data_IF_239412341352
#
_entry.id   IF_239412341352
#
_cell.length_a   1.000
_cell.length_b   1.000
_cell.length_c   1.000
_cell.angle_alpha   90.00
_cell.angle_beta   90.00
_cell.angle_gamma   90.00
#
_symmetry.space_group_name_H-M   'P 1'
#
loop_
_entity.id
_entity.type
_entity.pdbx_description
1 polymer ?
#
# COMPACT_ATOMS: atom_id res chain seq x y z
N UNK A 1 -0.63 13.21 -22.58
CA UNK A 1 -1.17 12.10 -21.52
C UNK A 1 -1.34 10.78 -21.89
N UNK A 2 0.38 10.00 -21.59
CA UNK A 2 -0.33 8.56 -21.82
C UNK A 2 -2.01 8.40 -20.87
N UNK A 3 -2.66 7.71 -21.47
CA UNK A 3 -3.76 7.13 -20.88
C UNK A 3 -3.69 6.20 -19.57
N UNK A 4 -3.74 6.14 -18.74
CA UNK A 4 -3.39 5.23 -17.69
C UNK A 4 -4.37 4.55 -17.66
N UNK A 5 -4.51 3.29 -18.07
CA UNK A 5 -5.95 1.92 -18.05
C UNK A 5 -5.36 1.58 -16.50
N UNK A 6 -6.43 2.02 -15.29
CA UNK A 6 -6.77 1.71 -13.78
C UNK A 6 -6.82 0.48 -14.20
N UNK A 7 -8.24 -0.21 -14.69
CA UNK A 7 -8.09 -1.61 -14.69
C UNK A 7 -6.83 -2.47 -14.81
N UNK A 8 -5.99 -2.25 -15.88
CA UNK A 8 -4.73 -3.12 -16.43
C UNK A 8 -3.90 -2.77 -14.87
N UNK A 9 -3.72 -1.73 -14.40
CA UNK A 9 -3.07 -1.66 -13.88
C UNK A 9 -3.35 -2.19 -12.40
N UNK A 10 -4.63 -2.31 -12.04
CA UNK A 10 -5.25 -2.79 -10.72
C UNK A 10 -5.12 -4.65 -11.19
N UNK A 11 -5.24 -4.77 -12.38
CA UNK A 11 -5.11 -6.65 -12.59
C UNK A 11 -3.53 -6.81 -12.45
N UNK A 12 -2.58 -6.14 -12.63
CA UNK A 12 -1.11 -6.06 -12.76
C UNK A 12 -0.83 -6.15 -11.45
N UNK A 13 -1.38 -5.45 -10.79
CA UNK A 13 -1.00 -5.25 -8.97
C UNK A 13 -1.11 -6.97 -8.58
N UNK A 14 -2.89 -6.93 -8.70
CA UNK A 14 -3.56 -8.72 -8.25
C UNK A 14 -2.38 -9.56 -8.70
N UNK A 15 -2.06 -9.51 -9.77
CA UNK A 15 -0.62 -10.68 -10.01
C UNK A 15 0.33 -10.82 -9.44
N UNK A 16 1.22 -9.90 -9.24
CA UNK A 16 2.03 -9.89 -8.44
C UNK A 16 2.05 -10.60 -7.00
N UNK A 17 0.93 -9.65 -6.22
CA UNK A 17 0.34 -10.15 -4.99
C UNK A 17 0.25 -11.71 -4.97
N UNK A 18 -0.69 -12.18 -6.24
CA UNK A 18 -0.50 -13.74 -6.64
C UNK A 18 0.45 -14.35 -6.55
N UNK A 19 1.90 -13.72 -7.04
CA UNK A 19 2.93 -14.63 -7.24
C UNK A 19 4.24 -14.34 -5.66
N UNK A 20 3.50 -14.06 -4.54
CA UNK A 20 4.31 -13.77 -3.16
C UNK A 20 4.61 -12.63 -2.72
N UNK A 21 4.20 -11.56 -4.26
CA UNK A 21 5.07 -10.06 -3.53
C UNK A 21 3.86 -9.67 -2.65
N UNK A 22 4.38 -8.86 -1.65
CA UNK A 22 3.45 -8.04 -0.87
C UNK A 22 2.97 -7.15 -1.56
N UNK A 23 2.19 -6.68 0.11
CA UNK A 23 0.94 -5.50 -0.69
C UNK A 23 1.52 -4.43 -0.98
N UNK A 24 2.59 -3.92 -0.80
CA UNK A 24 3.14 -2.38 -1.13
C UNK A 24 4.10 -3.06 -2.14
N UNK A 25 5.23 -4.11 -2.43
CA UNK A 25 5.70 -4.11 -4.06
C UNK A 25 4.36 -4.59 -4.43
N UNK A 26 4.00 -4.93 -4.35
CA UNK A 26 2.26 -5.14 -5.68
C UNK A 26 1.86 -3.89 -6.16
N UNK A 27 1.42 -3.16 -5.23
CA UNK A 27 1.28 -2.00 -5.74
C UNK A 27 2.30 -1.08 -6.48
N UNK A 28 3.46 -0.55 -6.21
CA UNK A 28 4.78 -0.39 -6.55
C UNK A 28 5.05 -0.57 -7.69
N UNK A 29 5.27 -2.27 -7.88
CA UNK A 29 5.35 -2.63 -8.90
C UNK A 29 4.90 -2.18 -10.25
N UNK A 30 3.49 -2.44 -10.24
CA UNK A 30 2.28 -2.05 -10.98
C UNK A 30 2.63 -0.85 -11.88
N UNK A 31 2.84 0.20 -11.07
CA UNK A 31 3.15 1.52 -11.72
C UNK A 31 5.16 1.62 -12.19
N UNK A 32 5.88 0.76 -11.82
CA UNK A 32 7.36 1.30 -11.95
C UNK A 32 7.62 1.42 -13.24
N UNK A 33 6.95 1.26 -14.36
CA UNK A 33 7.56 1.24 -15.80
C UNK A 33 7.20 3.24 -15.68
N UNK A 34 5.79 3.42 -15.39
CA UNK A 34 5.70 4.49 -16.05
C UNK A 34 6.77 5.98 -14.66
N UNK A 35 7.58 5.43 -13.95
CA UNK A 35 8.68 6.01 -13.17
C UNK A 35 9.58 5.85 -13.23
N UNK A 36 9.95 5.28 -14.79
CA UNK A 36 11.64 4.98 -15.00
C UNK A 36 12.23 3.74 -14.41
N UNK A 37 11.87 3.06 -13.23
CA UNK A 37 11.67 1.99 -12.38
C UNK A 37 12.03 0.57 -12.62
N UNK A 38 13.09 -0.09 -12.90
CA UNK A 38 12.89 -1.58 -13.49
C UNK A 38 12.28 -1.89 -12.14
N UNK A 39 11.38 -2.96 -12.52
CA UNK A 39 11.10 -4.04 -11.43
C UNK A 39 11.67 -4.96 -10.32
N UNK A 40 13.10 -4.91 -10.51
CA UNK A 40 13.84 -5.41 -9.40
C UNK A 40 13.74 -4.34 -7.98
N UNK A 41 14.39 -3.59 -8.85
CA UNK A 41 14.50 -2.05 -7.85
C UNK A 41 13.35 -1.30 -7.31
N UNK A 42 12.16 -1.57 -7.82
CA UNK A 42 10.69 -1.24 -7.28
C UNK A 42 10.32 -2.43 -6.31
N UNK A 43 10.55 -3.40 -6.68
CA UNK A 43 10.32 -4.79 -5.84
C UNK A 43 11.52 -4.65 -4.33
N UNK A 44 12.83 -4.21 -4.61
CA UNK A 44 14.09 -3.85 -3.15
C UNK A 44 12.50 -2.75 -2.47
N UNK A 45 13.12 -1.59 -2.71
CA UNK A 45 12.48 0.10 -2.12
C UNK A 45 11.24 -0.16 -1.07
N UNK A 46 10.12 -1.19 -2.05
CA UNK A 46 8.91 -1.34 -1.04
C UNK A 46 8.85 -2.34 -0.60
N UNK A 47 9.68 -3.19 -0.70
CA UNK A 47 9.81 -4.43 0.35
C UNK A 47 9.38 -4.81 2.11
N UNK A 48 9.97 -3.41 2.57
CA UNK A 48 9.59 -3.26 3.87
C UNK A 48 8.50 -2.89 4.57
N UNK A 49 7.62 -2.55 3.52
CA UNK A 49 6.03 -1.95 4.02
C UNK A 49 5.48 -2.61 3.91
N UNK A 50 5.71 -4.08 3.36
CA UNK A 50 4.27 -5.49 3.37
C UNK A 50 4.27 -5.70 4.95
N UNK A 51 2.99 -5.94 5.09
CA UNK A 51 2.16 -6.40 6.27
C UNK A 51 2.64 -5.21 7.24
N UNK A 52 1.82 -4.64 6.82
CA UNK A 52 1.90 -2.67 7.88
C UNK A 52 3.43 -2.52 8.15
N UNK A 53 4.24 -2.53 7.79
CA UNK A 53 4.80 -1.64 7.45
C UNK A 53 6.33 -2.88 8.30
N UNK A 54 7.00 -4.21 7.74
CA UNK A 54 7.60 -4.89 7.91
C UNK A 54 6.69 -5.88 8.64
N UNK A 55 5.36 -6.28 8.60
CA UNK A 55 4.74 -7.03 9.52
C UNK A 55 4.29 -6.61 10.97
N UNK A 56 4.95 -5.20 11.48
CA UNK A 56 4.02 -4.67 12.59
C UNK A 56 2.86 -4.34 12.35
N UNK A 57 2.08 -4.33 11.76
CA UNK A 57 0.81 -4.29 11.47
C UNK A 57 0.32 -2.84 11.87
N UNK A 58 1.39 -1.90 11.25
CA UNK A 58 0.80 -0.59 11.11
C UNK A 58 0.53 -0.08 9.66
N UNK A 59 0.60 0.81 8.79
CA UNK A 59 -0.11 1.60 7.94
C UNK A 59 -0.20 0.27 7.18
N UNK A 60 -1.46 0.17 6.25
CA UNK A 60 -1.65 -1.04 5.25
C UNK A 60 -0.64 -0.75 4.42
N UNK A 61 0.50 -1.71 3.75
CA UNK A 61 1.33 -1.96 3.05
C UNK A 61 0.69 -1.24 1.36
N UNK A 62 -0.40 -1.88 1.23
CA UNK A 62 -1.05 -1.25 -0.39
C UNK A 62 -0.99 0.24 -0.41
N UNK A 63 -1.29 1.00 0.44
CA UNK A 63 -1.19 2.38 1.21
C UNK A 63 -0.05 2.98 1.24
N UNK A 64 0.96 2.01 1.67
CA UNK A 64 2.43 2.74 1.85
C UNK A 64 2.56 2.78 0.57
N UNK A 65 2.43 1.99 -0.49
CA UNK A 65 2.64 1.91 -2.20
C UNK A 65 2.48 2.82 -2.60
N UNK A 66 0.70 3.21 -2.86
CA UNK A 66 -0.04 4.45 -3.04
C UNK A 66 0.92 5.99 -3.21
N UNK A 67 1.47 5.68 -1.37
CA UNK A 67 2.43 7.29 -1.12
C UNK A 67 3.31 7.16 -1.49
N UNK A 68 4.24 6.08 -2.14
CA UNK A 68 5.62 6.22 -2.63
C UNK A 68 5.33 6.72 -4.16
N UNK A 69 4.40 6.12 -4.71
CA UNK A 69 3.95 6.61 -5.81
C UNK A 69 3.50 7.64 -6.22
N UNK A 70 2.66 8.47 -5.22
CA UNK A 70 2.28 10.01 -5.06
C UNK A 70 3.90 10.42 -5.12
N UNK A 71 4.92 10.41 -4.00
CA UNK A 71 5.66 11.33 -3.88
C UNK A 71 6.93 11.16 -5.52
N UNK A 72 6.61 10.37 -6.13
CA UNK A 72 7.09 9.79 -7.89
C UNK A 72 6.35 11.24 -8.53
N UNK A 73 4.90 10.93 -8.54
CA UNK A 73 4.26 12.12 -9.52
C UNK A 73 4.32 13.50 -9.80
N UNK A 74 4.85 13.95 -8.36
CA UNK A 74 5.14 15.42 -7.80
C UNK A 74 6.25 15.57 -9.00
N UNK A 75 6.30 16.95 -9.63
CA UNK A 75 7.05 17.28 -10.77
C UNK A 75 7.55 18.26 -10.19
N UNK A 76 9.60 18.08 -10.30
CA UNK A 76 10.16 19.44 -9.57
C UNK A 76 11.16 18.53 -8.64
N UNK A 77 12.11 19.32 -7.95
CA UNK A 77 12.87 19.01 -7.28
C UNK A 77 12.91 19.60 -6.02
N UNK A 78 13.67 18.28 -4.92
CA UNK A 78 13.85 18.42 -3.86
C UNK A 78 15.26 19.36 -3.20
N UNK A 79 15.57 20.10 -2.31
CA UNK A 79 14.12 20.48 -1.49
C UNK A 79 13.47 21.57 -2.12
N UNK A 80 12.37 21.94 -1.92
CA UNK A 80 11.46 22.69 -2.35
C UNK A 80 10.61 22.88 -1.12
N UNK A 81 9.55 23.47 -0.57
CA UNK A 81 8.72 23.78 0.07
C UNK A 81 7.13 23.74 -0.34
N UNK A 82 7.07 24.54 -1.53
CA UNK A 82 5.99 24.20 -2.08
C UNK A 82 5.53 22.89 -2.56
N UNK A 83 6.97 22.08 -3.34
CA UNK A 83 6.70 20.36 -3.58
C UNK A 83 6.49 19.49 -2.33
N UNK A 84 7.01 20.10 -1.36
CA UNK A 84 6.61 19.06 0.04
C UNK A 84 5.12 19.12 0.70
N UNK A 85 4.95 20.52 0.51
CA UNK A 85 3.27 20.97 0.61
C UNK A 85 2.68 20.35 -0.17
N UNK A 86 2.60 20.26 -1.37
CA UNK A 86 1.61 19.37 -2.33
C UNK A 86 1.66 17.80 -2.46
N UNK A 87 3.05 17.66 -2.20
CA UNK A 87 2.75 15.68 -1.86
C UNK A 87 2.46 15.74 -0.92
N UNK A 88 2.56 16.39 0.39
CA UNK A 88 1.68 15.82 1.31
C UNK A 88 0.64 16.45 1.64
N UNK A 89 -0.37 17.17 0.68
CA UNK A 89 -1.50 17.47 0.12
C UNK A 89 -2.29 16.34 -0.56
N UNK A 90 -1.85 15.64 -1.32
CA UNK A 90 -1.82 14.17 -1.85
C UNK A 90 -1.95 13.34 -1.19
N UNK A 91 -0.80 12.79 -0.37
CA UNK A 91 -0.81 11.90 0.53
C UNK A 91 -1.95 12.04 1.48
N UNK A 92 -2.39 13.11 1.85
CA UNK A 92 -3.41 13.05 2.97
C UNK A 92 -4.91 13.14 2.27
N UNK A 93 -4.87 13.31 0.78
CA UNK A 93 -6.09 13.07 0.32
C UNK A 93 -6.34 11.54 -0.04
N UNK A 94 -5.64 10.88 -0.44
CA UNK A 94 -5.63 9.62 -0.84
C UNK A 94 -6.19 8.89 0.29
N UNK A 95 -5.13 8.89 1.30
CA UNK A 95 -5.10 8.63 2.79
C UNK A 95 -6.73 8.44 3.25
N UNK A 96 -7.10 9.71 3.10
CA UNK A 96 -8.67 9.87 3.54
C UNK A 96 -9.97 9.20 2.03
N UNK A 97 -9.82 9.05 1.27
CA UNK A 97 -10.06 8.58 -0.12
C UNK A 97 -10.42 6.60 0.56
N UNK A 98 -8.87 6.21 0.52
CA UNK A 98 -9.03 5.05 1.46
C UNK A 98 -9.32 4.34 2.71
N UNK A 99 -9.56 5.68 3.70
CA UNK A 99 -9.77 5.22 4.92
C UNK A 99 -11.96 5.14 4.61
N UNK A 100 -11.78 5.95 3.74
CA UNK A 100 -13.63 6.00 3.53
C UNK A 100 -13.83 5.09 2.56
N UNK A 101 -13.23 4.36 1.80
CA UNK A 101 -13.15 2.81 0.87
C UNK A 101 -13.43 1.67 1.98
N UNK A 102 -12.15 1.70 2.75
CA UNK A 102 -12.24 0.78 3.50
C UNK A 102 -11.94 0.39 4.94
N UNK A 103 -12.40 1.89 5.30
CA UNK A 103 -12.28 1.75 6.90
C UNK A 103 -11.08 2.62 7.85
N UNK A 104 -9.78 2.09 7.63
CA UNK A 104 -8.86 2.58 8.07
C UNK A 104 -7.88 2.24 7.30
N UNK A 105 -6.70 3.22 7.46
CA UNK A 105 -5.31 2.92 7.30
C UNK A 105 -4.16 1.75 8.13
N UNK A 106 -5.06 1.49 9.21
CA UNK A 106 -4.26 0.49 9.96
C UNK A 106 -4.16 -1.01 9.41
N UNK A 107 -2.82 -1.72 8.87
CA UNK A 107 -3.15 -3.37 8.85
C UNK A 107 -4.09 -4.20 9.65
N UNK A 108 -3.98 -4.19 10.96
CA UNK A 108 -4.01 -4.60 12.12
C UNK A 108 -5.79 -4.46 12.46
N UNK A 109 -6.18 -3.32 12.04
CA UNK A 109 -8.11 -3.17 11.67
C UNK A 109 -8.37 -3.84 10.49
N UNK A 110 -7.59 -3.71 9.68
CA UNK A 110 -8.37 -4.01 8.36
C UNK A 110 -8.15 -5.74 8.04
N UNK A 111 -7.24 -5.87 9.07
CA UNK A 111 -7.05 -7.80 8.78
C UNK A 111 -8.23 -8.47 9.77
N UNK A 112 -9.20 -7.04 10.95
CA UNK A 112 -9.65 -7.89 11.90
C UNK A 112 -9.31 -8.16 12.77
N UNK A 113 -7.90 -8.24 13.39
CA UNK A 113 -7.09 -8.54 14.25
C UNK A 113 -7.50 -7.75 15.17
N UNK A 114 -7.85 -6.73 15.01
CA UNK A 114 -8.03 -5.54 16.30
C UNK A 114 -9.67 -5.12 16.25
N UNK A 115 -9.97 -4.60 17.03
CA UNK A 115 -11.03 -3.19 16.59
C UNK A 115 -10.80 -1.79 17.45
N UNK A 116 -11.55 -1.17 16.66
CA UNK A 116 -11.35 0.13 17.37
C UNK A 116 -12.01 0.62 18.67
N UNK A 117 -11.47 1.61 19.65
CA UNK A 117 -12.70 1.12 20.99
C UNK A 117 -12.94 2.44 20.72
N UNK A 118 -14.00 2.66 21.58
CA UNK A 118 -15.17 3.80 22.01
C UNK A 118 -14.53 4.71 21.89
N UNK A 119 -13.25 5.04 22.67
CA UNK A 119 -12.32 6.29 22.70
C UNK A 119 -11.61 6.47 21.37
N UNK A 120 -11.55 6.22 20.56
CA UNK A 120 -11.42 5.91 19.15
C UNK A 120 -9.62 5.37 18.98
N UNK A 121 -9.14 4.66 20.19
CA UNK A 121 -7.79 3.66 20.35
C UNK A 121 -7.79 2.85 19.47
N UNK A 122 -6.59 2.42 18.96
CA UNK A 122 -6.89 0.79 18.46
C UNK A 122 -5.47 0.30 18.79
N UNK A 123 -5.95 -0.94 19.64
CA UNK A 123 -4.92 -1.70 19.80
C UNK A 123 -3.94 -2.02 19.26
N UNK A 124 -2.80 -2.42 20.32
CA UNK A 124 -1.64 -2.96 19.63
C UNK A 124 -1.99 -4.83 19.53
N UNK A 125 -1.10 -5.49 18.78
CA UNK A 125 -1.03 -6.54 18.43
C UNK A 125 0.61 -7.13 18.89
N UNK A 126 0.30 -8.59 18.90
CA UNK A 126 1.84 -8.94 19.13
C UNK A 126 2.40 -9.32 17.63
N UNK A 127 3.75 -8.65 17.31
CA UNK A 127 4.40 -8.58 15.98
C UNK A 127 5.38 -9.71 15.62
N UNK A 128 5.05 -10.70 15.08
CA UNK A 128 5.63 -11.56 14.57
C UNK A 128 6.35 -11.53 12.65
N UNK A 129 7.59 -11.53 12.36
CA UNK A 129 8.03 -11.56 11.62
C UNK A 129 8.21 -12.28 10.43
N UNK A 130 7.20 -13.95 10.86
CA UNK A 130 7.35 -15.05 10.28
C UNK A 130 5.89 -14.66 9.02
N UNK A 131 6.30 -14.60 7.74
CA UNK A 131 5.07 -14.65 6.97
C UNK A 131 4.09 -15.74 6.74
N UNK A 132 3.12 -15.64 6.66
CA UNK A 132 1.82 -16.79 6.46
C UNK A 132 2.06 -17.57 5.23
N UNK A 133 1.75 -18.02 4.94
CA UNK A 133 1.35 -19.33 3.56
C UNK A 133 0.82 -18.75 2.62
N UNK A 134 0.80 -19.03 1.43
CA UNK A 134 0.05 -18.03 0.64
C UNK A 134 -0.76 -19.60 -0.56
N UNK A 135 -1.40 -19.59 0.78
CA UNK A 135 -2.93 -20.83 0.58
C UNK A 135 -4.31 -19.98 -0.05
N UNK A 136 -5.10 -20.65 -0.87
CA UNK A 136 -6.15 -20.09 -1.05
C UNK A 136 -7.20 -19.80 -0.05
N UNK A 137 -7.06 -20.13 0.90
CA UNK A 137 -7.56 -19.49 2.02
C UNK A 137 -7.51 -18.33 2.70
N UNK A 138 -5.78 -17.97 2.54
CA UNK A 138 -5.11 -16.29 2.73
C UNK A 138 -5.51 -15.89 2.07
N UNK A 139 -6.31 -16.12 0.54
CA UNK A 139 -6.30 -14.97 -0.17
C UNK A 139 -7.92 -14.35 -0.21
N UNK A 140 -8.57 -15.72 0.23
CA UNK A 140 -9.90 -15.56 0.24
C UNK A 140 -10.36 -14.75 1.91
N UNK A 141 -9.24 -15.14 2.67
CA UNK A 141 -9.93 -14.30 4.19
C UNK A 141 -9.57 -13.22 4.31
N UNK A 142 -8.48 -12.84 3.73
CA UNK A 142 -7.69 -11.12 3.80
C UNK A 142 -8.26 -10.72 2.96
N UNK A 143 -8.47 -9.26 3.14
CA UNK A 143 -8.64 -8.21 1.99
C UNK A 143 -7.81 -7.60 1.37
N UNK A 144 -6.32 -7.93 1.38
CA UNK A 144 -5.43 -7.55 1.03
C UNK A 144 -5.50 -7.05 -0.96
N UNK A 145 -6.30 -7.98 -0.93
CA UNK A 145 -6.58 -8.27 -2.93
C UNK A 145 -7.29 -6.97 -3.25
N UNK A 146 -8.61 -6.83 -2.40
CA UNK A 146 -9.10 -5.40 -2.29
C UNK A 146 -8.44 -3.96 -2.50
N UNK A 147 -7.43 -4.37 -1.08
CA UNK A 147 -7.10 -3.02 -0.98
C UNK A 147 -5.86 -2.41 -1.75
N UNK A 148 -5.26 -3.51 -2.90
CA UNK A 148 -4.29 -3.56 -3.38
C UNK A 148 -5.05 -2.77 -5.19
N UNK A 149 -5.94 -3.52 -5.22
CA UNK A 149 -6.98 -2.94 -6.31
C UNK A 149 -7.60 -1.00 -6.24
N UNK A 150 -7.63 -0.63 -4.96
CA UNK A 150 -8.19 0.31 -5.02
C UNK A 150 -7.07 1.88 -5.02
#
# INVERSE_FOLDING_TARGET
MNNINIEERAAKATAYFKQGYNCSQSVVMAYADLYGMNETFASHISASFGGGIGRMRETCGAACGMFMLAGLAVEGDYPDAKLKKRNYEAVQNLAEAFRKKHGSLLCRELLGLVKKQADGTVPNIKIEATPEARTEEYYKKRPCVMTIET
#
